data_IF_769734755569
#
_entry.id   IF_769734755569
#
_cell.length_a   1.000
_cell.length_b   1.000
_cell.length_c   1.000
_cell.angle_alpha   90.00
_cell.angle_beta   90.00
_cell.angle_gamma   90.00
#
_symmetry.space_group_name_H-M   'P 1'
#
loop_
_entity.id
_entity.type
_entity.pdbx_description
1 polymer ?
#
# COMPACT_ATOMS: atom_id res chain seq x y z
N UNK A 1 17.73 -0.68 -9.76
CA UNK A 1 16.73 -0.29 -8.79
C UNK A 1 16.79 1.17 -8.13
N UNK A 2 17.46 2.11 -8.32
CA UNK A 2 17.75 3.94 -8.43
C UNK A 2 16.68 4.14 -9.76
N UNK A 3 16.80 4.07 -10.93
CA UNK A 3 16.25 4.35 -11.74
C UNK A 3 14.96 3.54 -11.88
N UNK A 4 14.49 3.42 -11.30
CA UNK A 4 13.05 2.42 -11.25
C UNK A 4 12.52 3.11 -10.13
N UNK A 5 13.31 3.37 -9.62
CA UNK A 5 12.38 4.33 -7.98
C UNK A 5 12.24 5.85 -8.95
N UNK A 6 13.47 6.52 -9.22
CA UNK A 6 13.57 7.70 -10.40
C UNK A 6 11.86 8.06 -11.19
N UNK A 7 11.69 6.62 -11.62
CA UNK A 7 11.05 6.58 -13.11
C UNK A 7 9.19 6.49 -12.11
N UNK A 8 9.42 6.07 -10.92
CA UNK A 8 8.09 6.26 -10.19
C UNK A 8 7.87 7.14 -10.02
N UNK A 9 8.80 7.85 -9.05
CA UNK A 9 8.59 9.32 -8.55
C UNK A 9 8.18 10.39 -9.50
N UNK A 10 8.48 10.19 -10.81
CA UNK A 10 8.55 11.05 -11.99
C UNK A 10 7.04 10.84 -12.25
N UNK A 11 6.53 9.68 -12.22
CA UNK A 11 5.23 9.00 -12.76
C UNK A 11 3.89 10.13 -11.54
N UNK A 12 4.66 10.59 -10.32
CA UNK A 12 3.97 10.37 -9.31
C UNK A 12 2.74 9.68 -8.62
N UNK A 13 3.15 8.71 -8.65
CA UNK A 13 2.77 7.18 -8.14
C UNK A 13 2.42 7.36 -6.56
N UNK A 14 1.45 6.98 -6.08
CA UNK A 14 0.47 6.93 -4.97
C UNK A 14 1.94 5.63 -3.75
N UNK A 15 2.30 4.25 -4.58
CA UNK A 15 2.88 3.81 -3.99
C UNK A 15 3.68 2.95 -5.10
N UNK A 16 5.26 2.60 -4.14
CA UNK A 16 6.17 1.93 -4.75
C UNK A 16 6.47 0.40 -3.80
N UNK A 17 6.10 -0.42 -4.82
CA UNK A 17 6.39 -2.10 -4.28
C UNK A 17 7.68 -2.10 -4.91
N UNK A 18 8.63 -2.26 -3.71
CA UNK A 18 10.11 -3.14 -3.75
C UNK A 18 10.37 -4.33 -3.38
N UNK A 19 9.84 -5.45 -4.22
CA UNK A 19 10.36 -6.92 -3.93
C UNK A 19 11.38 -7.05 -3.53
N UNK A 20 12.55 -6.32 -3.40
CA UNK A 20 14.06 -6.67 -3.25
C UNK A 20 14.72 -5.57 -2.10
N UNK A 21 15.64 -6.46 -1.40
CA UNK A 21 15.76 -5.53 -0.18
C UNK A 21 17.62 -6.25 -0.78
N UNK A 22 18.88 -4.72 -0.13
CA UNK A 22 19.95 -5.12 -0.62
C UNK A 22 20.86 -5.21 0.69
N UNK A 23 22.02 -5.41 0.68
CA UNK A 23 23.35 -4.90 1.41
C UNK A 23 23.10 -3.59 1.20
N UNK A 24 23.64 -2.41 2.72
CA UNK A 24 23.87 -1.76 2.00
C UNK A 24 24.95 -0.87 1.38
N UNK A 25 24.52 0.09 0.04
CA UNK A 25 25.46 0.64 -0.21
C UNK A 25 26.07 1.68 0.01
N UNK A 26 27.26 1.61 -0.26
CA UNK A 26 28.60 2.22 -0.12
C UNK A 26 29.23 3.76 -0.67
N UNK A 27 29.36 4.64 -0.41
CA UNK A 27 29.78 6.06 -1.19
C UNK A 27 28.85 6.41 -1.50
N UNK A 28 29.42 6.75 -2.79
CA UNK A 28 28.26 7.34 -3.64
C UNK A 28 27.24 7.14 -3.87
N UNK A 29 26.88 5.60 -4.46
CA UNK A 29 25.82 5.08 -4.37
C UNK A 29 24.64 5.03 -3.49
N UNK A 30 25.27 5.37 -1.83
CA UNK A 30 24.47 4.79 -0.82
C UNK A 30 24.14 6.52 -1.23
N UNK A 31 24.65 8.06 -1.23
CA UNK A 31 24.03 9.17 -1.22
C UNK A 31 22.60 9.59 -2.39
N UNK A 32 23.17 8.57 -3.53
CA UNK A 32 21.99 8.27 -4.46
C UNK A 32 20.59 7.80 -4.18
N UNK A 33 20.77 6.86 -3.49
CA UNK A 33 19.27 5.90 -2.63
C UNK A 33 19.17 6.79 -1.60
N UNK A 34 19.80 7.19 -1.04
CA UNK A 34 19.04 8.05 0.00
C UNK A 34 18.22 9.36 -0.48
N UNK A 35 19.37 10.00 -1.80
CA UNK A 35 18.47 11.16 -2.14
C UNK A 35 17.08 10.57 -3.41
N UNK A 36 17.12 9.69 -3.68
CA UNK A 36 16.11 9.08 -4.79
C UNK A 36 14.71 8.76 -3.73
N UNK A 37 15.55 7.74 -2.58
CA UNK A 37 13.87 7.51 -1.26
C UNK A 37 13.36 9.08 -0.64
N UNK A 38 14.42 9.72 -0.54
CA UNK A 38 14.22 10.91 0.09
C UNK A 38 13.03 11.77 -0.72
N UNK A 39 13.43 12.24 -1.97
CA UNK A 39 12.16 12.55 -3.34
C UNK A 39 11.32 11.64 -3.31
N UNK A 40 11.07 10.46 -3.01
CA UNK A 40 9.73 9.59 -3.27
C UNK A 40 9.08 9.74 -1.77
N UNK A 41 9.96 9.99 -0.61
CA UNK A 41 9.10 10.24 0.60
C UNK A 41 8.37 12.31 0.73
N UNK A 42 9.04 12.84 0.54
CA UNK A 42 9.00 13.99 -0.13
C UNK A 42 7.97 14.37 -1.49
N UNK A 43 7.12 13.56 -1.94
CA UNK A 43 5.92 13.49 -2.63
C UNK A 43 4.86 12.75 -1.88
N UNK A 44 5.14 12.60 -0.80
CA UNK A 44 3.98 11.14 0.23
C UNK A 44 3.90 9.75 -0.43
N UNK A 45 4.53 9.16 -1.18
CA UNK A 45 4.73 8.25 -1.67
C UNK A 45 4.69 7.01 -0.75
N UNK A 46 4.37 6.17 -0.60
CA UNK A 46 4.07 4.98 0.41
C UNK A 46 5.23 4.24 -0.20
N UNK A 47 6.57 3.87 0.62
CA UNK A 47 7.57 2.89 0.06
C UNK A 47 7.18 1.29 1.11
N UNK A 48 7.46 0.27 0.13
CA UNK A 48 6.60 -0.93 0.78
C UNK A 48 8.12 -1.80 0.16
N UNK A 49 9.10 -2.76 1.41
CA UNK A 49 10.04 -3.65 0.87
C UNK A 49 9.85 -4.88 1.15
N UNK A 50 10.30 -5.72 0.63
CA UNK A 50 10.34 -7.31 1.31
C UNK A 50 11.22 -7.75 2.49
N UNK A 51 11.11 -8.39 3.30
CA UNK A 51 11.98 -9.13 4.13
C UNK A 51 12.76 -10.21 3.26
N UNK A 52 14.17 -10.13 3.58
CA UNK A 52 14.56 -11.02 2.66
C UNK A 52 14.36 -12.88 3.62
N UNK A 53 14.09 -13.90 2.84
CA UNK A 53 13.90 -14.77 3.00
C UNK A 53 14.47 -15.73 3.24
N UNK A 54 16.18 -15.45 3.75
CA UNK A 54 17.47 -15.75 3.92
C UNK A 54 17.76 -16.15 5.37
N UNK A 55 16.75 -16.16 6.48
CA UNK A 55 17.10 -15.89 7.66
C UNK A 55 17.78 -15.11 8.80
N UNK A 56 19.04 -14.11 7.48
CA UNK A 56 19.57 -13.37 8.34
C UNK A 56 20.07 -12.04 7.89
N UNK A 57 18.86 -11.44 8.16
CA UNK A 57 18.65 -9.95 8.10
C UNK A 57 18.76 -9.23 9.07
N UNK A 58 19.55 -7.50 9.02
CA UNK A 58 19.76 -6.98 10.00
C UNK A 58 19.16 -5.41 9.72
N UNK A 59 18.88 -4.39 10.33
CA UNK A 59 18.43 -3.26 10.49
C UNK A 59 19.30 -2.04 9.54
N UNK A 60 20.50 -2.81 9.20
CA UNK A 60 21.27 -1.79 7.85
C UNK A 60 21.22 -2.33 6.86
N UNK A 61 20.32 -2.79 6.55
CA UNK A 61 19.93 -3.38 4.71
C UNK A 61 18.73 -2.36 4.58
N UNK A 62 19.00 -1.86 2.52
CA UNK A 62 18.33 -1.07 2.40
C UNK A 62 17.12 -1.74 1.55
N UNK A 63 15.94 -0.96 1.26
CA UNK A 63 15.61 0.40 1.36
C UNK A 63 15.55 0.90 3.00
N UNK A 64 15.37 -0.24 4.06
CA UNK A 64 15.00 0.44 4.97
C UNK A 64 16.06 1.09 6.29
N UNK A 65 17.16 0.35 5.93
CA UNK A 65 17.93 1.20 6.79
C UNK A 65 18.38 3.04 6.28
N UNK A 66 17.47 3.15 5.67
CA UNK A 66 17.94 4.65 5.32
C UNK A 66 16.47 5.37 6.32
N UNK A 67 15.24 4.80 6.14
CA UNK A 67 14.17 5.19 7.10
C UNK A 67 13.64 4.07 7.98
N UNK A 68 13.73 3.51 8.75
CA UNK A 68 12.84 2.84 9.13
C UNK A 68 11.31 3.16 9.80
N UNK A 69 11.25 4.07 9.73
CA UNK A 69 9.92 4.74 9.94
C UNK A 69 8.74 5.30 8.78
N UNK A 70 10.07 5.07 7.52
CA UNK A 70 9.36 5.81 6.53
C UNK A 70 9.34 4.76 5.41
N UNK A 71 9.71 3.29 5.72
CA UNK A 71 9.94 2.35 4.92
C UNK A 71 8.61 0.98 5.57
N UNK A 72 7.70 0.59 4.85
CA UNK A 72 7.17 -0.14 5.25
C UNK A 72 7.81 -2.08 4.88
N UNK A 73 8.22 -2.66 5.87
CA UNK A 73 8.80 -4.01 5.42
C UNK A 73 7.90 -5.00 5.68
N UNK A 74 7.72 -5.84 4.81
CA UNK A 74 6.86 -6.72 4.48
C UNK A 74 7.34 -7.95 4.80
N UNK A 75 7.44 -8.99 5.55
CA UNK A 75 7.02 -10.34 5.96
C UNK A 75 6.36 -11.54 5.28
N UNK A 76 6.94 -12.50 5.08
CA UNK A 76 5.91 -13.90 4.47
C UNK A 76 5.10 -14.07 5.75
N UNK A 77 4.27 -14.28 5.68
CA UNK A 77 3.28 -15.37 6.33
C UNK A 77 2.50 -16.76 6.13
N UNK A 78 2.63 -17.61 6.48
CA UNK A 78 1.65 -18.66 6.35
C UNK A 78 0.31 -18.79 6.36
N UNK A 79 -0.24 -19.83 6.00
CA UNK A 79 -1.81 -19.21 5.94
C UNK A 79 -2.43 -19.51 7.29
N UNK A 80 -1.69 -20.18 8.37
CA UNK A 80 -2.62 -20.07 9.83
C UNK A 80 -1.88 -19.08 10.40
N UNK A 81 -1.58 -17.57 9.69
CA UNK A 81 -1.48 -16.49 10.13
C UNK A 81 0.19 -16.11 10.89
N UNK A 82 1.23 -17.15 11.06
CA UNK A 82 2.06 -17.19 11.47
C UNK A 82 3.13 -17.35 10.30
N UNK A 83 4.34 -15.97 11.12
CA UNK A 83 5.59 -15.46 9.82
C UNK A 83 5.99 -16.89 9.62
N UNK A 84 6.55 -16.94 8.41
CA UNK A 84 6.76 -18.02 8.08
C UNK A 84 8.69 -17.79 8.42
N UNK A 85 9.42 -18.78 8.37
CA UNK A 85 10.21 -19.38 9.62
C UNK A 85 11.68 -18.33 9.20
N UNK A 86 11.80 -18.11 7.85
CA UNK A 86 12.58 -16.98 7.52
C UNK A 86 12.44 -15.81 7.92
N UNK A 87 11.43 -15.20 8.00
CA UNK A 87 11.56 -14.18 9.02
C UNK A 87 11.11 -13.80 10.33
N UNK A 88 12.03 -12.72 10.72
CA UNK A 88 12.06 -12.47 11.70
C UNK A 88 11.30 -11.28 12.05
N UNK A 89 10.02 -12.02 13.53
CA UNK A 89 9.19 -10.88 13.11
C UNK A 89 9.80 -9.56 13.87
N UNK A 90 10.28 -9.37 14.88
CA UNK A 90 11.06 -8.20 15.43
C UNK A 90 11.77 -7.22 14.22
N UNK A 91 12.01 -8.00 13.31
CA UNK A 91 13.13 -7.57 11.95
C UNK A 91 11.48 -6.82 10.63
N UNK A 92 10.28 -7.08 10.95
CA UNK A 92 9.09 -6.76 9.97
C UNK A 92 8.67 -5.71 10.30
N UNK A 93 7.64 -4.87 10.03
CA UNK A 93 6.60 -3.89 10.32
C UNK A 93 5.19 -4.68 10.29
N UNK A 94 5.29 -5.37 9.25
CA UNK A 94 3.89 -6.47 9.08
C UNK A 94 4.37 -7.44 8.36
N UNK A 95 3.15 -8.31 8.32
CA UNK A 95 3.04 -9.98 8.15
C UNK A 95 2.25 -9.95 6.72
N UNK A 96 2.29 -10.26 5.89
CA UNK A 96 1.26 -10.77 5.14
C UNK A 96 1.03 -11.75 4.31
N UNK A 97 -0.07 -12.82 3.89
CA UNK A 97 0.34 -14.32 3.01
C UNK A 97 1.45 -14.05 2.37
N UNK A 98 2.13 -14.89 2.50
CA UNK A 98 3.66 -14.64 1.61
C UNK A 98 3.98 -16.46 1.09
N UNK A 99 3.48 -17.56 1.55
CA UNK A 99 3.70 -18.66 1.46
C UNK A 99 2.82 -19.57 0.49
N UNK A 100 3.29 -20.47 0.06
CA UNK A 100 1.96 -21.41 -1.07
C UNK A 100 0.48 -20.25 -1.32
N UNK A 101 1.27 -19.12 -2.32
CA UNK A 101 0.22 -17.93 -3.07
C UNK A 101 0.31 -18.26 -4.18
N UNK A 102 -1.35 -18.82 -4.49
CA UNK A 102 -1.47 -19.45 -5.84
C UNK A 102 -1.76 -18.18 -6.23
N UNK A 103 -0.81 -17.79 -8.03
CA UNK A 103 -1.69 -16.71 -8.85
C UNK A 103 -2.60 -17.50 -9.43
N UNK A 104 -3.54 -16.54 -9.31
CA UNK A 104 -4.97 -16.86 -10.14
C UNK A 104 -4.58 -16.40 -11.26
N UNK A 105 -4.79 -17.56 -12.34
CA UNK A 105 -4.56 -17.70 -13.80
C UNK A 105 -5.95 -17.91 -14.08
N UNK A 106 -6.59 -17.30 -13.48
CA UNK A 106 -8.46 -17.70 -14.59
C UNK A 106 -8.55 -17.58 -15.93
N UNK A 107 -9.00 -18.08 -16.25
CA UNK A 107 -9.07 -18.32 -18.13
C UNK A 107 -9.45 -16.64 -18.74
N UNK A 108 -9.70 -15.71 -17.62
CA UNK A 108 -9.90 -13.81 -18.27
C UNK A 108 -8.51 -13.87 -17.96
N UNK A 109 -7.70 -13.82 -16.91
CA UNK A 109 -6.20 -12.88 -17.20
C UNK A 109 -5.17 -13.67 -17.17
N UNK A 110 -5.14 -14.22 -18.65
CA UNK A 110 -3.56 -14.95 -18.66
C UNK A 110 -2.52 -14.32 -18.66
N UNK A 111 -1.74 -14.75 -17.52
CA UNK A 111 -0.03 -14.06 -17.96
C UNK A 111 0.18 -15.22 -18.44
N UNK A 112 1.28 -14.52 -19.71
CA UNK A 112 1.49 -15.61 -20.54
C UNK A 112 3.15 -16.58 -19.35
N UNK A 113 3.26 -17.39 -19.40
CA UNK A 113 4.65 -18.03 -19.23
C UNK A 113 4.39 -18.73 -17.90
N UNK A 114 3.06 -18.48 -16.97
CA UNK A 114 2.40 -19.11 -15.54
C UNK A 114 1.72 -20.29 -16.42
N UNK A 115 1.95 -21.41 -15.35
CA UNK A 115 1.29 -22.42 -15.01
C UNK A 115 0.65 -22.46 -13.87
N UNK A 116 -0.83 -22.85 -13.90
CA UNK A 116 -2.03 -22.79 -12.87
C UNK A 116 -1.76 -23.01 -11.54
N UNK A 117 -0.89 -24.06 -11.56
CA UNK A 117 -0.67 -24.77 -10.74
C UNK A 117 0.69 -23.97 -9.90
N UNK A 118 1.67 -23.63 -9.94
CA UNK A 118 2.60 -23.23 -9.04
C UNK A 118 2.24 -21.59 -8.25
N UNK A 119 2.13 -22.51 -7.30
CA UNK A 119 2.56 -21.92 -5.60
C UNK A 119 3.60 -20.72 -5.28
N UNK A 120 3.66 -19.28 -5.62
CA UNK A 120 5.22 -18.85 -5.24
C UNK A 120 5.04 -18.51 -3.39
N UNK A 121 6.22 -18.83 -2.96
CA UNK A 121 6.92 -18.66 -1.82
C UNK A 121 7.77 -17.73 -1.43
N UNK A 122 7.24 -16.21 -0.36
CA UNK A 122 8.53 -15.28 -0.57
C UNK A 122 7.95 -13.86 0.08
N UNK A 123 8.87 -13.27 0.80
CA UNK A 123 7.87 -11.94 0.97
C UNK A 123 8.29 -10.80 -0.02
N UNK A 124 8.41 -11.29 -0.88
CA UNK A 124 8.41 -10.25 -2.64
C UNK A 124 6.59 -10.72 -2.47
N UNK A 125 5.73 -11.88 -2.65
CA UNK A 125 4.57 -12.07 -2.56
C UNK A 125 3.77 -11.19 -1.67
N UNK A 126 4.03 -11.17 -0.14
CA UNK A 126 3.68 -10.88 0.91
C UNK A 126 3.66 -9.10 0.36
N UNK A 127 4.78 -8.24 -0.65
CA UNK A 127 5.00 -7.07 -0.57
C UNK A 127 4.22 -6.67 -1.56
N UNK A 128 3.61 -7.38 -2.51
CA UNK A 128 2.85 -6.74 -3.94
C UNK A 128 1.64 -7.12 -3.04
N UNK A 129 1.31 -8.02 -2.08
CA UNK A 129 -0.19 -8.15 -1.49
C UNK A 129 -0.61 -6.71 -0.45
N UNK A 130 0.50 -6.34 0.27
CA UNK A 130 0.08 -5.34 1.11
C UNK A 130 0.42 -3.80 -0.03
N UNK A 131 1.00 -3.69 -0.84
CA UNK A 131 0.98 -2.52 -1.51
C UNK A 131 0.33 -2.08 -2.25
N UNK A 132 -0.89 -3.58 -2.73
CA UNK A 132 -2.08 -3.33 -3.43
C UNK A 132 -3.07 -3.27 -2.57
N UNK A 133 -3.28 -3.88 -1.21
CA UNK A 133 -4.02 -3.07 0.13
C UNK A 133 -4.53 -1.97 -0.30
N UNK A 134 -3.20 -1.20 0.05
CA UNK A 134 -2.44 0.07 0.35
C UNK A 134 -2.87 1.06 -0.83
N UNK A 135 -2.81 0.35 -1.58
CA UNK A 135 -3.28 1.19 -2.61
C UNK A 135 -5.14 1.08 -2.93
N UNK A 136 -5.17 0.13 -2.27
CA UNK A 136 -7.16 0.09 -2.15
C UNK A 136 -7.48 0.95 -1.26
N UNK A 137 -6.86 1.14 -0.22
CA UNK A 137 -7.36 1.78 0.69
C UNK A 137 -7.11 3.13 0.39
N UNK A 138 -5.93 3.66 -0.36
CA UNK A 138 -5.87 4.99 -0.44
C UNK A 138 -7.37 5.45 -1.56
N UNK A 139 -7.67 4.61 -2.47
CA UNK A 139 -8.33 4.55 -3.47
C UNK A 139 -10.10 4.70 -2.56
N UNK A 140 -10.19 4.37 -1.89
CA UNK A 140 -11.19 3.98 -1.03
C UNK A 140 -11.71 5.45 -0.24
N UNK A 141 -10.60 6.18 0.05
CA UNK A 141 -10.24 7.21 1.06
C UNK A 141 -10.85 8.46 -0.11
N UNK A 142 -10.21 8.67 -1.28
CA UNK A 142 -10.10 9.76 -2.21
C UNK A 142 -11.85 9.68 -2.68
N UNK A 143 -12.38 8.48 -2.92
CA UNK A 143 -13.96 8.00 -3.45
C UNK A 143 -14.75 8.81 -2.11
N UNK A 144 -14.47 8.56 -0.56
CA UNK A 144 -15.26 8.72 0.11
C UNK A 144 -15.32 9.97 0.44
N UNK A 145 -14.29 10.94 0.55
CA UNK A 145 -14.23 12.17 0.43
C UNK A 145 -14.96 12.64 -0.46
N UNK A 146 -15.15 12.11 -1.54
CA UNK A 146 -15.65 12.78 -2.94
C UNK A 146 -17.08 12.49 -2.94
N UNK A 147 -17.76 11.41 -2.49
CA UNK A 147 -18.90 10.64 -2.46
C UNK A 147 -19.63 11.59 -1.25
N UNK A 148 -19.12 11.90 0.41
CA UNK A 148 -19.41 11.84 1.71
C UNK A 148 -18.60 13.69 1.53
N UNK A 149 -19.05 14.68 1.40
CA UNK A 149 -19.00 16.05 1.09
C UNK A 149 -18.89 16.97 2.62
N UNK A 150 -19.68 15.86 3.41
CA UNK A 150 -20.42 16.39 4.76
C UNK A 150 -19.07 15.57 5.81
N UNK A 151 -18.00 14.84 5.97
CA UNK A 151 -17.35 14.36 6.92
C UNK A 151 -15.94 14.54 6.61
N UNK A 152 -16.20 15.96 7.48
CA UNK A 152 -14.98 16.53 7.66
C UNK A 152 -14.17 16.52 8.97
N UNK A 153 -13.18 16.07 9.47
CA UNK A 153 -12.77 16.04 11.59
C UNK A 153 -13.11 16.85 11.92
N UNK A 154 -14.77 17.09 12.63
CA UNK A 154 -15.38 18.27 13.65
C UNK A 154 -17.11 18.25 13.50
N UNK A 155 -17.60 17.67 12.29
CA UNK A 155 -19.07 17.85 12.05
C UNK A 155 -19.57 17.24 12.59
N UNK A 156 -20.17 17.96 13.55
CA UNK A 156 -21.83 17.32 14.22
C UNK A 156 -22.55 17.28 13.56
N UNK A 157 -23.48 16.43 13.27
CA UNK A 157 -24.61 16.16 12.24
C UNK A 157 -25.94 17.45 12.65
N UNK A 158 -25.12 18.61 11.46
CA UNK A 158 -26.76 19.22 11.59
C UNK A 158 -27.88 18.94 10.76
N UNK A 159 -29.06 19.12 11.24
CA UNK A 159 -30.55 18.47 11.35
C UNK A 159 -30.88 19.16 10.04
N UNK A 160 -30.84 18.04 8.58
CA UNK A 160 -31.66 18.53 7.77
C UNK A 160 -33.11 18.10 7.39
N UNK A 161 -34.07 18.66 8.44
CA UNK A 161 -34.71 17.91 8.39
C UNK A 161 -36.02 19.21 9.06
N UNK A 162 -36.17 20.65 8.71
CA UNK A 162 -37.42 21.24 8.82
C UNK A 162 -37.18 22.40 7.99
N UNK A 163 -37.62 22.31 6.47
CA UNK A 163 -38.39 23.21 5.70
C UNK A 163 -39.18 22.59 4.71
N UNK A 164 -40.24 22.00 5.20
CA UNK A 164 -41.26 21.38 3.99
C UNK A 164 -42.81 21.46 5.12
N UNK A 165 -43.01 22.61 5.88
CA UNK A 165 -44.68 22.76 6.39
C UNK A 165 -44.65 24.16 6.80
N UNK A 166 -44.55 25.32 5.72
CA UNK A 166 -45.26 26.56 5.51
C UNK A 166 -45.65 26.99 3.73
N UNK A 167 -46.39 26.27 3.36
CA UNK A 167 -46.53 26.74 1.85
C UNK A 167 -48.12 26.13 1.60
N UNK A 168 -49.29 26.34 2.32
CA UNK A 168 -50.54 25.76 1.88
C UNK A 168 -51.11 27.15 1.67
N UNK A 169 -51.22 28.34 0.41
CA UNK A 169 -52.00 29.12 0.36
C UNK A 169 -52.44 28.92 -1.34
N UNK A 170 -53.40 29.01 -1.14
CA UNK A 170 -54.64 29.11 -2.66
C UNK A 170 -55.27 27.89 -2.67
N UNK A 171 -56.55 27.97 -3.39
CA UNK A 171 -57.04 29.12 -3.31
C UNK A 171 -58.78 27.96 -3.58
N UNK A 172 -59.97 28.68 -3.33
CA UNK A 172 -61.93 28.01 -3.69
C UNK A 172 -62.35 29.30 -3.94
N UNK A 173 -62.62 29.77 -4.86
CA UNK A 173 -63.72 30.46 -5.24
C UNK A 173 -65.26 30.35 -4.58
N UNK A 174 -65.99 31.80 -4.61
CA UNK A 174 -66.17 32.09 -5.98
C UNK A 174 -67.79 31.32 -6.04
N UNK A 175 -68.60 32.05 -5.12
CA UNK A 175 -69.84 33.06 -5.71
C UNK A 175 -70.63 34.10 -4.42
#
# INVERSE_FOLDING_TARGET
MLYAIEAAVAKDVHVISMSWTVDPPKGKTKAEFDKVLGKAEGKNILLFCSSPDLGNFFSDHYPTAWGPDKVLRIGASQADGHAYSLVQPDNVDYIFPGVDVVRANNRLIRFRGLDDDKSFTGSSVSTALASGLAALVLWLAVIGAKILPGYGPGGCPEQHGREQAAGRQGHETGI
#
